data_IF_259154887588
#
_entry.id   IF_259154887588
#
_cell.length_a   1.000
_cell.length_b   1.000
_cell.length_c   1.000
_cell.angle_alpha   90.00
_cell.angle_beta   90.00
_cell.angle_gamma   90.00
#
_symmetry.space_group_name_H-M   'P 1'
#
loop_
_entity.id
_entity.type
_entity.pdbx_description
1 polymer ?
#
# COMPACT_ATOMS: atom_id res chain seq x y z
N UNK A 1 -8.62 0.39 -19.03
CA UNK A 1 -10.00 -0.27 -19.68
C UNK A 1 -10.91 0.19 -18.38
N UNK A 2 -10.88 -0.42 -16.90
CA UNK A 2 -11.64 0.21 -16.04
C UNK A 2 -11.30 1.39 -15.31
N UNK A 3 -10.48 2.46 -15.39
CA UNK A 3 -10.35 3.37 -14.62
C UNK A 3 -11.51 4.74 -15.28
N UNK A 4 -11.83 4.87 -16.08
CA UNK A 4 -13.17 5.14 -16.40
C UNK A 4 -14.34 5.21 -15.29
N UNK A 5 -14.96 3.66 -15.18
CA UNK A 5 -15.96 3.31 -14.74
C UNK A 5 -16.05 2.96 -12.88
N UNK A 6 -14.35 3.35 -12.86
CA UNK A 6 -13.98 3.10 -11.33
C UNK A 6 -14.10 4.58 -11.04
N UNK A 7 -13.77 5.63 -11.81
CA UNK A 7 -13.92 6.89 -11.21
C UNK A 7 -15.46 7.69 -11.22
N UNK A 8 -16.27 7.15 -12.03
CA UNK A 8 -17.68 7.44 -11.96
C UNK A 8 -18.15 6.70 -10.71
N UNK A 9 -17.88 5.38 -10.69
CA UNK A 9 -18.74 4.53 -9.74
C UNK A 9 -18.68 5.14 -8.23
N UNK A 10 -17.48 5.30 -8.38
CA UNK A 10 -17.27 5.96 -6.62
C UNK A 10 -16.73 7.40 -6.73
N UNK A 11 -17.31 8.13 -7.63
CA UNK A 11 -16.71 9.38 -7.17
C UNK A 11 -15.14 9.68 -7.11
N UNK A 12 -14.62 8.87 -7.53
CA UNK A 12 -13.33 9.16 -7.13
C UNK A 12 -12.13 10.77 -6.86
N UNK A 13 -11.93 10.98 -6.00
CA UNK A 13 -11.17 12.07 -6.11
C UNK A 13 -9.66 11.97 -5.79
N UNK A 14 -8.48 12.44 -6.42
CA UNK A 14 -7.20 11.95 -6.24
C UNK A 14 -6.49 13.55 -5.85
N UNK A 15 -5.33 12.91 -4.53
CA UNK A 15 -4.63 14.10 -4.20
C UNK A 15 -3.20 14.02 -4.53
N UNK A 16 -2.45 14.96 -4.11
CA UNK A 16 -0.99 14.52 -3.69
C UNK A 16 -0.18 14.03 -4.75
N UNK A 17 -0.46 13.80 -5.88
CA UNK A 17 -0.47 13.33 -7.08
C UNK A 17 1.36 13.51 -7.49
N UNK A 18 2.08 14.96 -6.65
CA UNK A 18 2.88 15.63 -7.46
C UNK A 18 3.96 14.75 -6.59
N UNK A 19 3.83 14.59 -5.20
CA UNK A 19 4.39 13.51 -4.36
C UNK A 19 4.89 11.97 -4.94
N UNK A 20 4.29 11.54 -5.93
CA UNK A 20 4.84 10.49 -6.51
C UNK A 20 5.68 10.31 -6.95
N UNK A 21 7.03 9.87 -6.98
CA UNK A 21 8.43 9.72 -7.72
C UNK A 21 8.59 9.44 -8.77
N UNK A 22 9.25 9.97 -9.66
CA UNK A 22 9.50 9.71 -11.17
C UNK A 22 9.35 8.40 -11.54
N UNK A 23 9.01 8.17 -12.68
CA UNK A 23 9.41 6.80 -13.47
C UNK A 23 10.63 6.12 -13.15
N UNK A 24 10.96 4.86 -12.33
CA UNK A 24 12.58 4.24 -12.35
C UNK A 24 12.82 4.49 -11.18
N UNK A 25 12.13 5.00 -10.40
CA UNK A 25 12.94 5.16 -8.67
C UNK A 25 11.79 3.94 -7.93
N UNK A 26 12.87 3.21 -7.39
CA UNK A 26 12.68 2.32 -6.45
C UNK A 26 12.08 3.21 -4.95
N UNK A 27 10.98 2.62 -5.03
CA UNK A 27 9.82 3.20 -3.53
C UNK A 27 8.73 1.77 -3.39
N UNK A 28 8.03 1.89 -2.13
CA UNK A 28 6.77 1.12 -1.65
C UNK A 28 5.51 2.24 -1.62
N UNK A 29 4.57 1.83 -2.11
CA UNK A 29 3.65 2.46 -1.77
C UNK A 29 2.53 1.58 -0.80
N UNK A 30 2.47 2.32 0.38
CA UNK A 30 1.84 1.78 1.53
C UNK A 30 0.62 2.09 1.93
N UNK A 31 -0.64 1.86 1.97
CA UNK A 31 -1.58 2.05 1.69
C UNK A 31 -2.51 1.51 3.29
N UNK A 32 -3.52 2.10 3.63
CA UNK A 32 -4.52 1.87 4.75
C UNK A 32 -5.48 0.62 3.96
N UNK A 33 -6.01 -0.19 4.37
CA UNK A 33 -6.92 -1.75 3.85
C UNK A 33 -8.16 -1.56 4.51
N UNK A 34 -9.00 -1.17 3.64
CA UNK A 34 -10.71 -0.94 4.09
C UNK A 34 -11.21 -1.83 3.23
N UNK A 35 -11.30 -2.12 1.78
CA UNK A 35 -12.05 -3.00 0.97
C UNK A 35 -11.16 -3.62 0.25
N UNK A 36 -11.42 -4.45 -0.88
CA UNK A 36 -10.72 -5.07 -1.34
C UNK A 36 -10.58 -4.76 -3.24
N UNK A 37 -11.30 -3.65 -3.38
CA UNK A 37 -10.97 -2.57 -4.26
C UNK A 37 -9.98 -1.35 -3.66
N UNK A 38 -9.11 -1.47 -2.62
CA UNK A 38 -8.33 -0.53 -2.43
C UNK A 38 -6.91 -0.53 -3.92
N UNK A 39 -6.86 -1.72 -3.82
CA UNK A 39 -5.73 -1.48 -4.90
C UNK A 39 -5.90 -1.42 -6.19
N UNK A 40 -7.26 -1.29 -6.98
CA UNK A 40 -7.98 -0.31 -8.16
C UNK A 40 -8.23 0.84 -7.66
N UNK A 41 -8.47 1.66 -6.55
CA UNK A 41 -8.50 2.89 -6.25
C UNK A 41 -7.21 3.40 -6.54
N UNK A 42 -5.92 3.10 -6.04
CA UNK A 42 -4.65 3.45 -6.27
C UNK A 42 -4.31 3.42 -7.73
N UNK A 43 -4.67 2.05 -8.38
CA UNK A 43 -3.94 2.13 -9.84
C UNK A 43 -5.26 2.68 -10.64
N UNK A 44 -5.99 3.60 -10.05
CA UNK A 44 -7.03 4.60 -10.62
C UNK A 44 -6.23 5.56 -10.94
N UNK A 45 -5.02 5.66 -10.34
CA UNK A 45 -4.34 7.18 -10.04
C UNK A 45 -3.59 7.72 -11.68
N UNK A 46 -3.21 8.50 -12.32
CA UNK A 46 -2.33 9.26 -13.26
C UNK A 46 -1.34 8.87 -12.51
N UNK A 47 -0.17 8.74 -13.52
CA UNK A 47 1.07 8.34 -13.46
C UNK A 47 1.86 7.50 -12.34
N UNK A 48 0.89 6.29 -12.01
CA UNK A 48 1.22 5.22 -11.01
C UNK A 48 1.94 4.41 -12.12
N UNK A 49 3.08 4.33 -12.08
CA UNK A 49 3.44 2.82 -12.29
C UNK A 49 2.93 1.51 -12.19
N UNK A 50 2.73 0.53 -12.99
CA UNK A 50 2.47 -0.72 -12.85
C UNK A 50 2.85 -1.03 -11.07
N UNK A 51 1.88 -1.28 -10.16
CA UNK A 51 1.77 -1.89 -8.48
C UNK A 51 2.06 -2.91 -8.41
N UNK A 52 3.34 -3.84 -7.73
CA UNK A 52 2.74 -5.08 -7.59
C UNK A 52 2.67 -5.43 -6.38
N UNK A 53 1.31 -5.69 -5.97
CA UNK A 53 0.84 -5.99 -4.84
C UNK A 53 0.88 -7.59 -4.04
N UNK A 54 1.08 -7.45 -2.27
CA UNK A 54 1.49 -8.97 -1.85
C UNK A 54 -0.02 -8.96 -2.00
N UNK A 55 -0.69 -10.19 -2.57
CA UNK A 55 -1.84 -10.97 -2.22
C UNK A 55 -2.27 -12.35 -1.49
N UNK A 56 -2.93 -12.51 -0.83
CA UNK A 56 -3.19 -14.12 0.20
C UNK A 56 -3.09 -15.48 -0.48
N UNK A 57 -2.18 -16.07 -0.87
CA UNK A 57 -1.83 -17.11 -1.70
C UNK A 57 -3.22 -18.14 -1.72
N UNK A 58 -3.55 -18.30 -1.09
CA UNK A 58 -5.11 -19.30 -0.88
C UNK A 58 -6.19 -18.26 -1.97
N UNK A 59 -5.99 -17.19 -2.78
CA UNK A 59 -6.93 -16.44 -3.49
C UNK A 59 -6.38 -16.86 -5.20
N UNK A 60 -5.12 -17.47 -4.90
CA UNK A 60 -4.78 -17.75 -6.09
C UNK A 60 -5.37 -19.46 -6.86
N UNK A 61 -5.64 -20.15 -5.63
CA UNK A 61 -6.47 -21.27 -5.79
C UNK A 61 -7.63 -21.50 -6.53
N UNK A 62 -8.40 -20.21 -6.65
CA UNK A 62 -9.36 -20.11 -7.63
C UNK A 62 -9.02 -19.78 -9.11
N UNK A 63 -8.91 -20.72 -10.41
CA UNK A 63 -8.14 -19.81 -12.03
C UNK A 63 -8.73 -18.65 -12.22
N UNK A 64 -9.99 -18.57 -11.97
CA UNK A 64 -10.91 -17.07 -12.69
C UNK A 64 -9.99 -16.01 -10.97
N UNK A 65 -9.71 -15.89 -10.22
CA UNK A 65 -9.27 -15.44 -9.31
C UNK A 65 -7.56 -15.02 -9.25
N UNK A 66 -6.92 -16.30 -9.62
CA UNK A 66 -5.53 -16.26 -9.96
C UNK A 66 -5.27 -15.58 -11.44
N UNK A 67 -6.08 -15.42 -12.20
CA UNK A 67 -5.99 -15.08 -13.65
C UNK A 67 -6.21 -13.33 -13.03
N UNK A 68 -7.25 -12.65 -12.58
CA UNK A 68 -7.47 -11.63 -12.25
C UNK A 68 -6.21 -10.87 -11.06
N UNK A 69 -6.01 -11.58 -10.74
CA UNK A 69 -4.68 -11.21 -9.80
C UNK A 69 -3.43 -11.48 -10.51
N UNK A 70 -3.28 -12.04 -11.11
CA UNK A 70 -1.79 -12.13 -11.78
C UNK A 70 -1.59 -10.82 -12.90
N UNK A 71 -2.96 -10.65 -13.56
CA UNK A 71 -3.64 -9.50 -14.44
C UNK A 71 -2.92 -8.02 -13.57
N UNK A 72 -3.38 -8.04 -12.38
CA UNK A 72 -3.52 -6.73 -11.80
C UNK A 72 -2.15 -7.15 -10.71
N UNK A 73 -0.78 -7.22 -11.68
CA UNK A 73 0.73 -7.78 -11.17
C UNK A 73 0.60 -8.16 -9.56
N UNK A 74 -0.29 -8.95 -8.74
CA UNK A 74 -0.33 -9.30 -7.61
C UNK A 74 0.24 -10.79 -7.52
N UNK A 75 1.11 -10.98 -6.73
CA UNK A 75 1.90 -12.17 -6.38
C UNK A 75 1.45 -12.81 -4.79
N UNK A 76 1.45 -13.98 -4.60
CA UNK A 76 0.98 -14.60 -3.74
C UNK A 76 1.99 -14.34 -2.37
N UNK A 77 1.29 -14.61 -1.19
CA UNK A 77 1.72 -14.61 0.02
C UNK A 77 1.61 -15.24 1.27
N UNK A 78 2.68 -16.67 1.65
CA UNK A 78 1.64 -17.13 2.71
C UNK A 78 1.99 -16.02 3.93
N UNK A 79 0.58 -15.81 4.97
CA UNK A 79 0.66 -15.66 5.73
C UNK A 79 1.13 -16.59 7.20
N UNK A 80 2.28 -15.97 7.88
CA UNK A 80 2.44 -16.68 8.61
C UNK A 80 3.61 -16.93 9.15
N UNK A 81 4.55 -17.50 10.24
CA UNK A 81 6.10 -17.30 10.96
C UNK A 81 6.57 -17.81 9.93
N UNK A 82 7.50 -16.81 9.34
CA UNK A 82 8.86 -17.71 8.86
C UNK A 82 8.60 -17.70 7.01
N UNK A 83 7.52 -16.81 6.35
CA UNK A 83 7.29 -17.04 5.08
C UNK A 83 8.49 -15.47 4.73
N UNK A 84 9.65 -16.12 4.12
CA UNK A 84 10.32 -15.00 3.52
C UNK A 84 10.46 -14.49 2.30
N UNK A 85 9.08 -15.13 1.45
CA UNK A 85 9.03 -15.46 0.24
C UNK A 85 8.68 -13.76 -0.36
N UNK A 86 7.84 -13.15 0.27
CA UNK A 86 7.28 -11.91 -0.07
C UNK A 86 8.60 -10.81 0.40
N UNK A 87 9.73 -11.04 1.24
CA UNK A 87 10.32 -10.21 1.39
C UNK A 87 11.88 -9.98 0.31
N UNK A 88 11.90 -11.41 -0.34
CA UNK A 88 12.52 -12.17 -1.69
C UNK A 88 12.11 -11.68 -2.51
N UNK A 89 10.99 -11.56 -2.76
CA UNK A 89 9.55 -11.04 -4.15
C UNK A 89 10.12 -9.88 -4.13
N UNK A 90 9.91 -9.10 -2.66
CA UNK A 90 10.19 -7.43 -2.68
C UNK A 90 11.09 -7.06 -3.03
N UNK A 91 12.14 -7.93 -2.71
CA UNK A 91 13.80 -7.56 -3.26
C UNK A 91 13.63 -7.19 -4.52
N UNK A 92 13.05 -8.61 -5.01
CA UNK A 92 13.33 -9.08 -6.56
C UNK A 92 13.22 -7.45 -7.60
N UNK A 93 11.34 -7.51 -6.97
CA UNK A 93 10.52 -6.26 -7.98
C UNK A 93 11.44 -5.08 -7.71
N UNK A 94 11.62 -4.82 -6.48
CA UNK A 94 11.93 -3.20 -6.24
C UNK A 94 13.45 -3.07 -6.84
N UNK A 95 14.27 -4.12 -7.05
CA UNK A 95 15.96 -3.96 -7.54
C UNK A 95 15.54 -4.19 -9.01
N UNK A 96 14.54 -4.73 -9.76
CA UNK A 96 14.28 -4.75 -11.10
C UNK A 96 13.91 -3.62 -11.31
N UNK A 97 13.59 -2.70 -10.65
CA UNK A 97 12.77 -1.06 -11.04
C UNK A 97 11.50 -1.08 -10.64
N UNK A 98 10.65 -1.87 -10.69
CA UNK A 98 9.59 -2.11 -10.29
C UNK A 98 9.05 -1.24 -9.01
N UNK A 99 7.69 -0.59 -8.67
CA UNK A 99 7.24 -0.58 -7.56
C UNK A 99 6.50 -1.23 -7.25
N UNK A 100 6.31 -1.89 -5.45
CA UNK A 100 5.27 -2.75 -4.95
C UNK A 100 4.54 -1.88 -4.07
N UNK A 101 3.55 -2.53 -3.78
CA UNK A 101 2.22 -1.94 -2.70
C UNK A 101 2.07 -3.00 -1.44
N UNK A 102 2.15 -2.79 -0.25
CA UNK A 102 2.14 -3.27 0.76
C UNK A 102 0.47 -2.78 1.48
N UNK A 103 0.28 -3.28 2.10
CA UNK A 103 -1.12 -2.82 3.11
C UNK A 103 -0.28 -3.02 4.58
N UNK A 104 0.23 -1.73 5.14
CA UNK A 104 1.02 -2.58 6.45
C UNK A 104 0.00 -2.60 7.85
N UNK A 105 -1.19 -2.99 7.27
CA UNK A 105 -2.01 -3.27 8.75
C UNK A 105 -2.14 -5.14 8.85
N UNK A 106 -1.70 -5.52 7.25
CA UNK A 106 -1.51 -7.22 6.93
C UNK A 106 -2.88 -7.58 6.99
N UNK A 107 -4.14 -7.02 6.95
CA UNK A 107 -5.36 -7.45 6.34
C UNK A 107 -6.38 -6.44 7.02
N UNK A 108 -7.31 -6.68 6.05
CA UNK A 108 -8.61 -5.95 5.47
C UNK A 108 -9.21 -5.30 7.46
N UNK A 109 -8.76 -3.97 7.54
CA UNK A 109 -9.51 -3.46 8.66
C UNK A 109 -11.09 -3.62 8.55
N UNK A 110 -11.27 -4.22 9.80
CA UNK A 110 -13.14 -4.42 9.76
C UNK A 110 -13.85 -3.63 10.25
N UNK A 111 -13.31 -2.54 10.88
CA UNK A 111 -13.61 -1.12 11.07
C UNK A 111 -14.98 0.01 10.16
N UNK A 112 -15.83 -0.19 10.55
CA UNK A 112 -17.10 0.16 9.65
C UNK A 112 -16.48 1.98 9.23
N UNK A 113 -15.86 2.60 9.51
CA UNK A 113 -15.22 3.50 9.55
C UNK A 113 -14.00 3.95 9.16
N UNK A 114 -13.46 2.70 8.64
CA UNK A 114 -12.17 2.66 7.82
C UNK A 114 -10.75 3.45 8.68
N UNK A 115 -10.87 3.73 9.77
CA UNK A 115 -10.09 4.35 10.73
C UNK A 115 -8.82 3.39 10.64
N UNK A 116 -7.43 3.63 10.14
CA UNK A 116 -6.04 3.15 9.90
C UNK A 116 -5.76 2.18 11.03
N UNK A 117 -5.33 1.42 10.89
CA UNK A 117 -5.19 0.16 11.93
C UNK A 117 -3.54 0.47 12.54
N UNK A 118 -3.10 -0.62 13.65
CA UNK A 118 -1.59 -0.92 13.61
C UNK A 118 -0.97 -1.10 12.83
N UNK A 119 0.33 -0.78 12.59
CA UNK A 119 0.82 -1.84 11.01
C UNK A 119 1.83 -2.74 12.06
N UNK A 120 1.87 -3.59 10.81
CA UNK A 120 2.94 -4.51 11.49
C UNK A 120 4.43 -5.05 10.93
N UNK A 121 5.43 -5.36 11.56
CA UNK A 121 6.34 -4.69 10.51
C UNK A 121 7.04 -4.86 9.30
N UNK A 122 6.41 -5.91 8.07
CA UNK A 122 6.52 -6.25 7.03
C UNK A 122 6.76 -5.07 5.91
N UNK A 123 6.03 -3.99 6.07
CA UNK A 123 6.60 -3.06 5.55
C UNK A 123 8.10 -2.21 5.68
N UNK A 124 8.46 -2.16 7.27
CA UNK A 124 9.91 -1.70 7.25
C UNK A 124 10.77 -2.78 7.13
N UNK A 125 10.63 -4.19 7.00
CA UNK A 125 11.36 -4.60 7.04
C UNK A 125 11.95 -4.97 5.31
N UNK A 126 10.43 -4.70 4.27
CA UNK A 126 10.89 -5.14 3.09
C UNK A 126 12.03 -3.44 2.97
N UNK A 127 11.93 -2.70 3.31
CA UNK A 127 12.00 -0.79 2.87
C UNK A 127 13.52 -1.18 3.35
N UNK A 128 14.07 -1.83 4.73
CA UNK A 128 15.61 -2.24 5.18
C UNK A 128 15.76 -2.92 4.18
N UNK A 129 15.57 -4.13 4.05
CA UNK A 129 16.40 -4.84 2.82
C UNK A 129 16.72 -4.59 1.45
N UNK A 130 15.60 -3.54 1.01
CA UNK A 130 15.69 -3.18 -0.24
C UNK A 130 16.05 -1.89 -0.35
N UNK A 131 16.45 -0.82 0.62
CA UNK A 131 17.06 0.32 1.12
C UNK A 131 15.85 1.40 -0.31
N UNK A 132 14.77 0.64 0.03
CA UNK A 132 13.60 1.70 -0.70
C UNK A 132 12.97 2.56 -0.14
N UNK A 133 12.45 3.89 -0.95
CA UNK A 133 11.96 4.79 0.11
C UNK A 133 10.43 4.42 -0.06
N UNK A 134 9.43 5.09 0.75
CA UNK A 134 7.92 4.72 0.98
C UNK A 134 7.05 5.99 1.03
N UNK A 135 6.20 5.93 -0.14
CA UNK A 135 5.29 6.71 -0.41
C UNK A 135 3.98 6.37 0.70
N UNK A 136 3.53 6.88 1.50
CA UNK A 136 2.56 6.25 2.36
C UNK A 136 1.17 7.00 1.29
N UNK A 137 0.32 6.38 1.13
CA UNK A 137 -1.08 6.39 0.67
C UNK A 137 -2.46 6.34 1.62
N UNK A 138 -3.11 6.97 2.12
CA UNK A 138 -4.31 7.19 2.54
C UNK A 138 -5.69 7.19 1.38
N UNK A 139 -6.35 5.99 1.61
CA UNK A 139 -7.89 5.60 0.72
C UNK A 139 -9.03 6.19 2.45
N UNK A 140 -9.88 7.61 1.91
CA UNK A 140 -10.57 7.35 2.67
C UNK A 140 -11.99 7.50 1.83
N UNK A 141 -13.05 7.31 2.58
CA UNK A 141 -14.87 7.56 2.46
C UNK A 141 -15.32 7.37 3.60
N UNK A 142 -16.55 8.47 3.53
CA UNK A 142 -16.99 8.32 4.84
C UNK A 142 -17.99 7.56 4.98
N UNK A 143 -18.35 6.64 5.74
CA UNK A 143 -18.27 5.24 6.31
C UNK A 143 -18.19 4.30 5.02
N UNK A 144 -19.08 3.37 4.80
CA UNK A 144 -18.84 1.87 4.13
C UNK A 144 -18.56 2.64 2.63
N UNK A 145 -17.28 2.29 2.20
CA UNK A 145 -16.91 1.88 0.51
C UNK A 145 -18.01 1.24 -0.19
N UNK A 146 -19.08 1.82 -0.65
CA UNK A 146 -20.08 1.49 -2.05
C UNK A 146 -20.06 2.06 -3.30
N UNK A 147 -20.75 1.82 -4.00
CA UNK A 147 -21.07 2.65 -5.56
C UNK A 147 -21.87 3.51 -4.98
N UNK A 148 -21.55 5.22 -5.39
CA UNK A 148 -22.25 6.16 -5.51
C UNK A 148 -21.58 7.03 -4.64
N UNK A 149 -20.77 6.79 -3.38
CA UNK A 149 -20.22 7.08 -2.44
C UNK A 149 -18.73 7.90 -3.24
N UNK A 150 -18.25 9.30 -2.90
CA UNK A 150 -16.84 9.52 -2.32
C UNK A 150 -15.75 8.65 -1.72
N UNK A 151 -15.03 8.03 -2.92
CA UNK A 151 -13.45 7.80 -2.58
C UNK A 151 -12.38 8.60 -2.56
N UNK A 152 -11.63 8.84 -1.34
CA UNK A 152 -10.56 10.24 -1.86
C UNK A 152 -9.13 8.92 -1.53
N UNK A 153 -8.16 9.21 -2.70
CA UNK A 153 -7.12 8.61 -2.72
C UNK A 153 -5.92 9.65 -2.49
N UNK A 154 -5.20 9.98 -1.28
CA UNK A 154 -4.40 10.83 -0.96
C UNK A 154 -3.25 10.28 -0.82
N UNK A 155 -2.14 11.17 -1.50
CA UNK A 155 -0.48 10.57 -1.69
C UNK A 155 0.28 11.32 -0.64
N UNK A 156 0.54 11.37 0.72
CA UNK A 156 1.56 11.92 1.21
C UNK A 156 2.98 12.20 0.68
N UNK A 157 4.12 12.31 1.81
CA UNK A 157 5.19 13.32 0.86
C UNK A 157 5.98 11.73 0.97
N UNK A 158 7.07 11.36 0.33
CA UNK A 158 7.94 10.18 0.42
C UNK A 158 8.47 10.40 1.83
N UNK A 159 8.34 9.31 1.96
CA UNK A 159 9.69 8.91 3.07
C UNK A 159 10.82 8.35 2.98
N UNK A 160 11.79 8.73 2.93
CA UNK A 160 13.30 8.26 2.54
C UNK A 160 13.29 7.66 3.92
N UNK A 161 14.44 6.52 3.07
CA UNK A 161 15.05 5.24 4.02
C UNK A 161 15.69 5.79 4.89
N UNK A 162 15.88 6.39 4.55
CA UNK A 162 17.56 7.05 5.95
C UNK A 162 16.59 7.79 6.90
N UNK A 163 15.04 7.95 6.44
CA UNK A 163 14.26 8.54 7.95
C UNK A 163 14.05 7.73 8.56
N UNK A 164 13.74 6.31 8.15
CA UNK A 164 13.15 5.16 8.94
C UNK A 164 14.42 4.93 10.03
N UNK A 165 15.33 5.18 10.41
CA UNK A 165 16.33 5.04 11.31
C UNK A 165 16.61 3.30 11.36
N UNK A 166 16.56 2.76 10.23
CA UNK A 166 16.77 1.19 9.83
C UNK A 166 18.31 1.03 9.45
N UNK A 167 18.85 2.35 9.52
CA UNK A 167 20.81 1.96 8.98
C UNK A 167 21.81 1.56 9.91
N UNK A 168 22.10 0.22 9.56
CA UNK A 168 23.16 -0.71 10.12
C UNK A 168 22.86 -1.93 10.10
N UNK A 169 23.47 -3.03 10.10
CA UNK A 169 23.49 -4.33 10.82
C UNK A 169 22.89 -5.17 11.80
N UNK A 170 23.15 -4.30 13.12
CA UNK A 170 22.32 -4.66 14.44
C UNK A 170 21.03 -3.84 14.67
N UNK A 171 20.23 -3.97 13.49
CA UNK A 171 18.70 -3.23 14.14
C UNK A 171 17.91 -4.03 14.74
N UNK A 172 17.54 -3.53 15.66
CA UNK A 172 16.51 -3.97 16.94
C UNK A 172 15.20 -4.62 16.24
N UNK A 173 14.30 -5.31 16.62
CA UNK A 173 12.99 -5.74 16.19
C UNK A 173 11.97 -4.23 16.71
N UNK A 174 12.83 -3.54 17.67
CA UNK A 174 11.88 -2.31 18.46
C UNK A 174 12.02 -0.91 17.17
N UNK A 175 13.12 -0.95 16.83
CA UNK A 175 13.78 0.02 16.20
C UNK A 175 12.38 -0.48 14.32
N UNK A 176 12.65 -1.18 14.23
CA UNK A 176 11.79 -2.00 12.55
C UNK A 176 10.03 -1.68 13.39
N UNK A 177 9.88 -2.29 14.46
CA UNK A 177 8.47 -1.88 14.64
C UNK A 177 8.11 -0.11 14.63
N UNK A 178 9.35 0.57 15.41
CA UNK A 178 9.01 1.87 15.11
C UNK A 178 9.04 2.43 13.91
N UNK A 179 9.70 2.30 12.62
CA UNK A 179 9.62 2.71 11.80
C UNK A 179 8.43 2.50 10.72
N UNK A 180 7.66 0.87 11.58
CA UNK A 180 6.65 0.91 10.74
C UNK A 180 5.43 1.28 11.04
N UNK A 181 5.61 2.02 12.46
CA UNK A 181 4.88 2.57 12.90
C UNK A 181 4.52 4.39 12.61
N UNK A 182 5.68 4.89 12.24
CA UNK A 182 6.06 5.96 11.26
C UNK A 182 5.47 5.95 10.12
N UNK A 183 5.08 5.05 9.24
CA UNK A 183 5.08 4.81 7.68
C UNK A 183 3.40 4.88 8.61
N UNK A 184 3.09 4.40 9.41
CA UNK A 184 1.55 4.04 9.37
C UNK A 184 0.76 5.22 10.06
N UNK A 185 1.55 6.52 11.16
CA UNK A 185 1.39 7.52 11.54
C UNK A 185 1.11 8.46 10.34
N UNK A 186 1.56 8.49 9.21
CA UNK A 186 1.76 9.33 8.12
C UNK A 186 0.85 9.24 6.78
N UNK A 187 0.43 7.72 7.13
CA UNK A 187 -1.04 7.05 6.34
C UNK A 187 -2.35 7.52 7.12
N UNK A 188 -2.16 7.43 8.72
CA UNK A 188 -3.54 7.96 9.42
C UNK A 188 -3.54 9.38 9.14
N UNK A 189 -2.83 10.08 9.80
CA UNK A 189 -2.45 11.66 9.35
C UNK A 189 -2.90 12.19 7.80
N UNK A 190 -2.59 11.57 6.90
CA UNK A 190 -3.41 12.00 5.71
C UNK A 190 -5.29 11.30 5.77
N UNK A 191 -5.43 10.52 6.43
CA UNK A 191 -6.90 9.84 6.29
C UNK A 191 -7.62 11.02 7.37
N UNK A 192 -7.45 11.31 8.54
CA UNK A 192 -7.65 12.05 9.41
C UNK A 192 -7.67 13.65 8.70
N UNK A 193 -6.79 14.64 8.08
CA UNK A 193 -7.01 15.58 6.76
C UNK A 193 -8.41 15.27 5.95
N UNK A 194 -8.44 14.27 5.38
CA UNK A 194 -9.68 14.11 4.32
C UNK A 194 -10.85 13.70 5.25
N UNK A 195 -11.12 13.29 6.38
CA UNK A 195 -11.96 13.16 7.46
C UNK A 195 -12.11 14.75 7.57
N UNK A 196 -11.46 15.34 7.88
CA UNK A 196 -12.26 16.55 8.52
C UNK A 196 -12.03 17.81 7.59
N UNK A 197 -11.70 17.50 6.58
CA UNK A 197 -12.13 18.43 5.39
C UNK A 197 -13.75 17.87 4.70
N UNK A 198 -14.23 16.81 4.81
CA UNK A 198 -15.65 16.86 4.37
C UNK A 198 -16.68 16.63 5.02
#
# INVERSE_FOLDING_TARGET
>A
VFRPFVKLAFKLKIKGLENVPPKGTKYIVAINHTCALDPIFVACSKNIPPLHFMAKAELFENPIAAWFMTHMYSFPVRRGKGDTSAIEYGEKILNEGHVMAICPEGRRIKDKNGVPQRAKAGVAVIAKATGADILPVAIYCDGKIKAGKQVTVSYGKLIKNSELGLNGDDVLPSEIKEAANMVMGRITELWEAEKNAG
#
